data_IF_484490574705
#
_entry.id   IF_484490574705
#
_cell.length_a   1.000
_cell.length_b   1.000
_cell.length_c   1.000
_cell.angle_alpha   90.00
_cell.angle_beta   90.00
_cell.angle_gamma   90.00
#
_symmetry.space_group_name_H-M   'P 1'
#
loop_
_entity.id
_entity.type
_entity.pdbx_description
1 polymer ?
#
# COMPACT_ATOMS: atom_id res chain seq x y z
N UNK A 1 3.53 5.53 14.83
CA UNK A 1 2.15 5.27 13.62
C UNK A 1 1.51 5.65 13.61
N UNK A 2 1.82 6.95 13.72
CA UNK A 2 0.49 8.31 13.88
C UNK A 2 0.35 8.98 13.02
N UNK A 3 1.05 8.87 11.45
CA UNK A 3 1.37 9.63 10.43
C UNK A 3 0.58 9.29 9.10
N UNK A 4 -0.26 8.43 9.87
CA UNK A 4 -1.13 7.94 9.14
C UNK A 4 -2.78 8.40 8.83
N UNK A 5 -3.27 8.57 7.93
CA UNK A 5 -4.74 8.80 8.25
C UNK A 5 -5.56 9.92 8.78
N UNK A 6 -6.24 10.17 7.95
CA UNK A 6 -7.43 10.77 8.08
C UNK A 6 -8.11 10.01 9.57
N UNK A 7 -8.37 10.54 10.49
CA UNK A 7 -8.96 10.10 11.70
C UNK A 7 -9.42 8.72 11.76
N UNK A 8 -9.07 7.54 11.67
CA UNK A 8 -9.68 6.33 12.04
C UNK A 8 -9.85 6.83 13.79
N UNK A 9 -11.37 7.27 13.84
CA UNK A 9 -11.41 7.12 15.54
C UNK A 9 -11.98 6.01 15.67
N UNK A 10 -11.12 4.92 15.90
CA UNK A 10 -11.16 3.86 16.74
C UNK A 10 -11.85 5.05 17.93
N UNK A 11 -13.35 4.05 18.50
CA UNK A 11 -14.27 4.19 20.22
C UNK A 11 -13.40 4.46 21.04
N UNK A 12 -12.28 4.04 21.24
CA UNK A 12 -11.21 4.10 22.34
C UNK A 12 -10.22 5.13 22.34
N UNK A 13 -9.58 5.68 21.42
CA UNK A 13 -8.56 6.70 21.13
C UNK A 13 -8.92 7.75 22.16
N UNK A 14 -8.20 7.82 23.35
CA UNK A 14 -8.86 8.94 24.57
C UNK A 14 -8.06 10.60 23.77
N UNK A 15 -7.41 10.36 22.94
CA UNK A 15 -6.86 12.00 22.26
C UNK A 15 -7.38 12.12 20.67
N UNK A 16 -7.99 13.18 20.35
CA UNK A 16 -8.03 13.23 18.93
C UNK A 16 -7.20 13.51 17.98
N UNK A 17 -7.01 12.58 17.13
CA UNK A 17 -5.84 13.27 16.21
C UNK A 17 -5.99 14.98 16.00
N UNK A 18 -4.90 16.04 16.76
CA UNK A 18 -5.17 17.06 16.52
C UNK A 18 -4.55 17.69 15.31
N UNK A 19 -3.58 16.88 14.33
CA UNK A 19 -2.97 17.56 13.05
C UNK A 19 -2.85 16.53 12.21
N UNK A 20 -3.32 16.64 11.23
CA UNK A 20 -2.82 15.44 9.90
C UNK A 20 -1.61 16.25 8.77
N UNK A 21 -0.98 15.56 8.75
CA UNK A 21 0.32 15.99 8.07
C UNK A 21 0.02 15.65 6.79
N UNK A 22 0.77 15.97 5.69
CA UNK A 22 1.00 16.21 4.42
C UNK A 22 2.24 16.63 3.87
N UNK A 23 3.09 16.04 2.54
CA UNK A 23 3.95 17.07 2.14
C UNK A 23 3.84 18.71 1.84
N UNK A 24 2.33 18.85 1.42
CA UNK A 24 2.44 20.15 1.45
C UNK A 24 1.00 20.62 1.96
N UNK A 25 0.53 21.55 2.29
CA UNK A 25 -0.83 21.72 2.87
C UNK A 25 -2.40 22.07 1.86
N UNK A 26 -2.55 20.77 0.87
CA UNK A 26 -3.38 20.75 -0.19
C UNK A 26 -4.42 19.61 0.17
N UNK A 27 -5.46 20.22 -0.16
CA UNK A 27 -6.95 19.18 0.67
C UNK A 27 -7.12 18.56 -0.45
N UNK A 28 -7.33 16.89 -0.11
CA UNK A 28 -7.59 15.55 -1.48
C UNK A 28 -8.52 16.03 -1.95
N UNK A 29 -9.52 16.65 -1.61
CA UNK A 29 -10.68 16.54 -2.76
C UNK A 29 -11.79 15.79 -2.11
N UNK A 30 -11.45 14.94 -1.13
CA UNK A 30 -12.40 13.46 -0.92
C UNK A 30 -13.33 13.49 0.56
N UNK A 31 -13.68 12.82 0.81
CA UNK A 31 -14.49 12.17 1.69
C UNK A 31 -13.60 10.84 2.27
N UNK A 32 -13.81 10.73 3.67
CA UNK A 32 -13.36 9.88 4.69
C UNK A 32 -14.96 9.53 5.34
N UNK A 33 -14.46 8.09 5.93
CA UNK A 33 -15.21 7.70 6.55
C UNK A 33 -15.39 8.12 8.21
N UNK A 34 -15.81 8.27 8.80
CA UNK A 34 -15.94 8.64 10.36
C UNK A 34 -17.39 8.04 11.19
N UNK A 35 -17.21 7.80 12.50
CA UNK A 35 -18.24 7.92 13.54
C UNK A 35 -19.50 8.54 13.42
N UNK A 36 -19.79 9.97 12.68
CA UNK A 36 -20.46 10.41 12.30
C UNK A 36 -21.05 10.16 10.91
N UNK A 37 -20.24 9.14 10.32
CA UNK A 37 -20.53 9.23 8.82
C UNK A 37 -19.81 9.70 7.69
N UNK A 38 -19.68 10.01 6.23
CA UNK A 38 -18.53 10.80 5.51
C UNK A 38 -18.62 12.10 5.99
N UNK A 39 -17.59 12.83 5.78
CA UNK A 39 -16.55 14.00 6.38
C UNK A 39 -15.62 14.18 4.87
N UNK A 40 -15.69 15.68 4.66
CA UNK A 40 -14.90 16.06 3.82
C UNK A 40 -13.15 15.72 4.70
N UNK A 41 -12.12 15.37 3.73
CA UNK A 41 -10.62 15.24 4.28
C UNK A 41 -10.41 16.39 4.74
N UNK A 42 -9.99 17.37 5.89
CA UNK A 42 -9.30 18.34 6.10
C UNK A 42 -7.85 18.78 5.62
N UNK A 43 -8.04 19.97 5.20
CA UNK A 43 -6.43 20.39 4.49
C UNK A 43 -5.11 20.30 5.48
N UNK A 44 -4.66 19.57 5.39
CA UNK A 44 -3.50 18.78 6.51
C UNK A 44 -2.29 20.17 6.74
N UNK A 45 -1.70 20.52 7.36
CA UNK A 45 -0.23 20.95 7.58
C UNK A 45 0.51 19.94 6.77
N UNK A 46 1.71 21.44 6.12
CA UNK A 46 2.21 20.68 5.53
C UNK A 46 3.46 20.29 6.59
N UNK A 47 4.25 19.18 6.23
CA UNK A 47 5.42 18.86 7.27
C UNK A 47 6.85 19.66 6.76
N UNK A 48 7.53 19.80 7.62
CA UNK A 48 8.89 20.68 7.35
C UNK A 48 9.97 19.94 7.26
N UNK A 49 11.13 20.36 6.95
CA UNK A 49 12.11 19.68 5.89
C UNK A 49 12.70 18.70 7.54
N UNK A 50 12.63 19.27 8.69
CA UNK A 50 13.19 18.59 9.65
C UNK A 50 12.31 17.39 10.37
N UNK A 51 10.82 17.44 10.14
CA UNK A 51 9.91 16.50 10.27
C UNK A 51 9.76 15.63 9.41
N UNK A 52 9.93 15.57 8.38
CA UNK A 52 10.55 14.83 7.46
C UNK A 52 11.34 13.69 7.71
N UNK A 53 12.52 14.11 8.14
CA UNK A 53 13.73 13.34 8.43
C UNK A 53 13.24 12.89 9.73
N UNK A 54 12.50 13.56 10.63
CA UNK A 54 11.95 12.69 11.95
C UNK A 54 10.81 11.65 11.57
N UNK A 55 9.77 11.59 10.62
CA UNK A 55 8.88 10.81 10.32
C UNK A 55 10.00 9.85 9.85
N UNK A 56 10.80 9.77 8.86
CA UNK A 56 12.16 8.28 8.57
C UNK A 56 12.52 7.49 9.61
N UNK A 57 12.96 8.35 10.58
CA UNK A 57 13.38 7.40 11.71
C UNK A 57 11.85 6.96 12.88
N UNK A 58 10.41 7.37 12.43
CA UNK A 58 9.34 7.03 12.85
C UNK A 58 9.06 5.70 12.25
N UNK A 59 9.47 5.57 11.32
CA UNK A 59 9.52 4.41 10.49
C UNK A 59 10.22 3.54 10.75
N UNK A 60 11.65 3.79 10.91
CA UNK A 60 12.50 3.18 11.39
C UNK A 60 12.49 2.29 12.61
N UNK A 61 11.62 3.32 13.45
CA UNK A 61 11.28 2.82 15.17
C UNK A 61 10.50 2.24 15.05
N UNK A 62 9.60 1.86 14.04
CA UNK A 62 8.29 1.35 14.52
C UNK A 62 8.49 -0.44 13.43
N UNK A 63 9.30 -0.14 12.35
CA UNK A 63 9.99 -1.75 11.84
C UNK A 63 10.50 -2.51 13.13
N UNK A 64 11.85 -1.70 13.76
CA UNK A 64 12.39 -2.42 15.09
C UNK A 64 11.07 -2.96 15.87
N UNK A 65 10.22 -1.85 16.39
CA UNK A 65 9.88 -2.50 17.50
C UNK A 65 8.40 -3.61 16.90
N UNK A 66 8.33 -4.02 15.75
CA UNK A 66 7.52 -5.06 15.19
C UNK A 66 8.43 -6.18 14.85
N UNK A 67 9.82 -6.33 14.70
CA UNK A 67 10.22 -7.40 14.81
C UNK A 67 10.22 -7.75 16.44
N UNK A 68 10.88 -6.93 17.35
CA UNK A 68 10.84 -6.81 18.94
C UNK A 68 9.27 -7.44 19.22
N UNK A 69 8.17 -7.59 18.64
CA UNK A 69 6.98 -8.51 18.84
C UNK A 69 6.99 -9.24 18.40
N UNK A 70 7.70 -9.92 17.68
CA UNK A 70 7.51 -11.43 17.03
C UNK A 70 7.42 -11.58 15.24
N UNK A 71 7.38 -10.01 14.48
CA UNK A 71 7.30 -10.35 13.14
C UNK A 71 8.39 -10.52 12.45
N UNK A 72 8.34 -11.54 11.17
CA UNK A 72 9.12 -11.85 10.38
C UNK A 72 9.73 -10.74 9.87
N UNK A 73 8.99 -9.92 9.12
CA UNK A 73 9.34 -8.44 8.31
C UNK A 73 8.47 -7.63 8.28
N UNK A 74 8.68 -6.50 7.48
CA UNK A 74 7.31 -5.27 7.42
C UNK A 74 7.37 -5.05 5.60
N UNK A 75 6.18 -4.87 5.64
CA UNK A 75 5.85 -3.99 4.27
C UNK A 75 5.61 -2.96 4.50
N UNK A 76 6.45 -1.49 4.15
CA UNK A 76 6.12 -0.80 3.82
C UNK A 76 4.99 0.15 2.81
N UNK A 77 3.93 1.04 3.37
CA UNK A 77 3.05 1.56 2.85
C UNK A 77 3.52 2.62 1.91
N UNK A 78 3.78 2.47 0.35
CA UNK A 78 4.05 3.22 -0.30
C UNK A 78 2.75 3.44 -1.39
N UNK A 79 1.46 2.72 -0.96
CA UNK A 79 0.66 3.20 -2.33
C UNK A 79 -0.68 3.41 -1.85
N UNK A 80 -2.09 3.64 -2.51
CA UNK A 80 -3.50 3.78 -2.02
C UNK A 80 -3.33 5.57 -1.07
N UNK A 81 -2.51 6.33 -2.04
CA UNK A 81 -2.51 7.56 -1.50
C UNK A 81 -2.23 8.35 -0.31
N UNK A 82 -1.21 7.46 0.59
CA UNK A 82 -1.09 7.40 2.20
C UNK A 82 0.76 7.99 2.01
N UNK A 83 1.21 8.74 2.84
CA UNK A 83 2.49 9.57 2.36
C UNK A 83 3.07 9.45 2.38
N UNK A 84 3.61 8.16 1.75
CA UNK A 84 4.59 7.75 0.77
C UNK A 84 4.48 8.36 -0.56
N UNK A 85 3.46 8.29 -0.94
CA UNK A 85 2.89 8.10 -2.36
C UNK A 85 2.57 9.70 -2.46
N UNK A 86 2.12 10.19 -1.38
CA UNK A 86 1.90 11.78 -1.46
C UNK A 86 2.85 12.75 -1.90
N UNK A 87 4.02 12.29 -1.47
CA UNK A 87 5.67 12.84 -1.99
C UNK A 87 5.88 12.77 -3.25
N UNK A 88 5.38 11.40 -4.07
CA UNK A 88 5.39 11.51 -5.57
C UNK A 88 4.70 12.32 -6.42
N UNK A 89 3.50 12.33 -5.73
CA UNK A 89 2.71 12.84 -6.59
C UNK A 89 2.69 15.08 -6.45
N UNK A 90 2.80 15.62 -7.73
CA UNK A 90 2.85 16.83 -7.82
C UNK A 90 1.27 17.38 -7.04
N UNK A 91 0.35 16.83 -7.86
CA UNK A 91 -1.01 16.91 -7.05
C UNK A 91 -1.48 17.04 -5.29
N UNK A 92 -0.22 17.00 -4.96
CA UNK A 92 -0.28 16.70 -3.28
C UNK A 92 1.40 17.24 -2.58
N UNK A 93 2.33 17.54 -3.18
CA UNK A 93 3.64 17.71 -3.23
C UNK A 93 4.26 18.57 -4.17
N UNK A 94 3.70 20.23 -4.31
CA UNK A 94 4.56 21.42 -4.35
C UNK A 94 5.73 22.01 -3.44
N UNK A 95 6.22 20.96 -2.81
CA UNK A 95 8.02 22.01 -1.84
C UNK A 95 8.80 21.84 -2.99
N UNK A 96 9.23 22.74 -2.40
CA UNK A 96 10.81 23.38 -3.31
C UNK A 96 11.99 23.03 -2.69
N UNK A 97 11.62 22.09 -1.36
CA UNK A 97 13.06 21.65 -0.97
C UNK A 97 13.45 20.00 -2.00
N UNK A 98 14.27 19.61 -0.81
CA UNK A 98 15.03 18.38 -1.76
C UNK A 98 14.18 17.38 -1.68
N UNK A 99 12.87 17.46 -1.21
CA UNK A 99 11.80 16.40 -1.02
C UNK A 99 10.49 16.92 -1.70
N UNK A 100 10.60 17.98 -3.30
CA UNK A 100 10.03 17.90 -4.14
C UNK A 100 10.25 18.29 -5.72
N UNK A 101 9.34 18.55 -6.70
CA UNK A 101 10.26 19.05 -8.17
C UNK A 101 10.62 17.48 -8.46
N UNK A 102 12.12 17.47 -8.57
CA UNK A 102 12.10 16.52 -9.61
C UNK A 102 12.08 15.16 -9.29
N UNK A 103 11.98 14.62 -9.75
CA UNK A 103 11.74 12.73 -9.85
C UNK A 103 12.75 12.03 -8.51
N UNK A 104 13.74 12.68 -8.90
CA UNK A 104 14.70 12.29 -7.86
C UNK A 104 14.01 12.47 -6.15
N UNK A 105 14.09 14.06 -6.17
CA UNK A 105 13.57 14.47 -4.86
C UNK A 105 12.45 14.31 -4.29
N UNK A 106 11.63 13.89 -5.19
CA UNK A 106 9.80 13.32 -5.17
C UNK A 106 9.77 11.65 -4.57
N UNK A 107 10.87 10.74 -4.90
CA UNK A 107 11.42 9.72 -4.60
C UNK A 107 12.06 9.77 -3.34
N UNK A 108 13.28 10.80 -2.95
CA UNK A 108 13.69 10.61 -1.92
C UNK A 108 13.37 10.39 -0.07
N UNK A 109 12.18 10.77 -0.13
CA UNK A 109 11.18 10.19 0.86
C UNK A 109 11.15 8.87 1.27
N UNK A 110 10.68 8.05 0.26
CA UNK A 110 10.57 6.95 -0.09
C UNK A 110 11.51 5.99 0.09
N UNK A 111 13.18 6.22 -0.48
CA UNK A 111 14.66 5.81 -0.24
C UNK A 111 14.73 5.83 0.40
N UNK A 112 14.50 7.03 1.69
CA UNK A 112 15.28 7.15 2.95
C UNK A 112 14.63 6.09 3.72
N UNK A 113 13.14 6.24 3.90
CA UNK A 113 12.34 5.46 4.89
C UNK A 113 12.88 4.09 4.07
N UNK A 114 12.86 3.32 3.22
CA UNK A 114 13.48 1.96 3.07
C UNK A 114 14.77 1.46 3.42
N UNK A 115 15.69 2.61 2.85
CA UNK A 115 16.90 2.16 3.64
C UNK A 115 17.19 2.44 5.22
N UNK A 116 16.59 3.32 5.85
CA UNK A 116 16.24 2.99 7.39
C UNK A 116 15.99 2.06 7.71
N UNK A 117 14.45 1.52 7.31
CA UNK A 117 13.97 0.03 7.55
C UNK A 117 14.65 -0.72 7.52
N UNK A 118 15.73 -1.30 5.73
CA UNK A 118 16.51 -2.10 5.93
C UNK A 118 17.63 -2.01 6.52
N UNK A 119 18.38 -1.37 7.21
CA UNK A 119 19.75 -0.89 8.13
C UNK A 119 19.22 -1.21 9.13
N UNK A 120 17.87 -1.16 9.72
CA UNK A 120 17.64 -1.47 11.18
C UNK A 120 16.84 -2.86 11.02
N UNK A 121 16.58 -3.52 10.42
CA UNK A 121 15.94 -4.86 10.15
C UNK A 121 16.70 -5.77 9.60
N UNK A 122 16.98 -5.45 8.91
CA UNK A 122 17.58 -6.02 7.57
C UNK A 122 16.83 -6.03 6.41
N UNK A 123 17.64 -5.88 4.95
CA UNK A 123 16.72 -5.53 3.54
C UNK A 123 16.13 -7.25 2.65
N UNK A 124 16.31 -8.07 3.54
CA UNK A 124 15.61 -9.52 3.48
C UNK A 124 14.31 -9.52 4.39
N UNK A 125 14.22 -8.50 5.23
CA UNK A 125 12.95 -8.76 6.34
C UNK A 125 12.05 -7.49 5.68
N UNK A 126 12.43 -6.42 4.69
CA UNK A 126 12.11 -5.39 4.06
C UNK A 126 11.54 -5.04 2.59
N UNK A 127 9.69 -5.12 2.92
CA UNK A 127 9.73 -4.85 1.67
C UNK A 127 8.88 -3.73 1.54
N UNK A 128 8.23 -3.19 0.13
CA UNK A 128 7.41 -2.00 -0.09
C UNK A 128 6.21 -2.39 -0.70
N UNK A 129 5.24 -1.61 -1.02
CA UNK A 129 3.97 -1.57 -1.61
C UNK A 129 3.91 -0.30 -2.13
N UNK A 130 3.49 -0.37 -3.81
CA UNK A 130 3.65 0.92 -4.49
C UNK A 130 2.18 0.52 -5.22
N UNK A 131 1.55 1.81 -5.64
CA UNK A 131 0.47 1.67 -6.75
C UNK A 131 0.01 2.70 -7.90
N UNK A 132 1.61 2.18 -8.92
CA UNK A 132 0.98 3.16 -9.60
C UNK A 132 0.45 3.79 -10.40
N UNK A 133 -0.06 5.03 -10.79
CA UNK A 133 -1.32 5.07 -11.43
C UNK A 133 -2.48 5.39 -10.81
N UNK A 134 -2.29 5.10 -9.82
CA UNK A 134 -3.89 4.93 -8.97
C UNK A 134 -4.16 6.16 -8.50
N UNK A 135 -5.15 7.07 -8.99
CA UNK A 135 -5.77 7.85 -8.94
C UNK A 135 -6.86 7.98 -7.61
N UNK A 136 -6.28 7.75 -6.32
CA UNK A 136 -7.05 7.82 -5.18
C UNK A 136 -7.10 8.95 -4.38
N UNK A 137 -8.57 9.68 -3.34
CA UNK A 137 -7.96 10.74 -2.69
C UNK A 137 -7.11 11.84 -3.72
N UNK A 138 -7.58 12.01 -4.51
CA UNK A 138 -6.51 13.18 -5.08
C UNK A 138 -5.39 13.32 -5.60
N UNK A 139 -4.74 11.94 -5.32
CA UNK A 139 -3.43 11.70 -5.61
C UNK A 139 -3.51 11.52 -7.70
N UNK A 140 -2.77 12.48 -7.98
CA UNK A 140 -2.45 12.34 -9.42
C UNK A 140 -0.26 12.40 -9.35
N UNK A 141 -0.05 11.41 -9.89
CA UNK A 141 1.35 11.71 -9.92
C UNK A 141 2.01 12.12 -11.43
N UNK A 142 0.67 12.52 -12.07
CA UNK A 142 1.17 13.43 -13.23
C UNK A 142 1.84 12.47 -14.51
N UNK A 143 2.19 13.10 -15.92
CA UNK A 143 2.50 12.26 -17.23
C UNK A 143 4.14 11.47 -16.63
N UNK A 144 4.84 12.40 -15.71
CA UNK A 144 6.01 11.87 -15.26
C UNK A 144 6.21 10.59 -14.18
N UNK A 145 4.63 9.96 -13.81
CA UNK A 145 4.72 8.62 -13.00
C UNK A 145 5.24 7.66 -13.41
N UNK A 146 4.91 6.59 -14.18
CA UNK A 146 5.65 5.71 -15.16
C UNK A 146 7.32 5.69 -14.85
N UNK A 147 8.00 7.25 -15.22
CA UNK A 147 9.37 7.52 -14.96
C UNK A 147 9.44 7.55 -13.90
N UNK A 148 8.71 7.99 -12.85
CA UNK A 148 9.07 7.83 -11.07
C UNK A 148 9.21 6.74 -10.63
N UNK A 149 8.44 5.92 -11.08
CA UNK A 149 8.31 4.31 -10.68
C UNK A 149 9.27 3.42 -11.27
N UNK A 150 9.98 3.74 -12.32
CA UNK A 150 11.24 3.16 -12.84
C UNK A 150 12.68 3.21 -12.18
N UNK A 151 12.13 5.17 -12.31
CA UNK A 151 13.26 5.40 -11.23
C UNK A 151 13.91 4.77 -9.79
N UNK A 152 12.16 4.69 -8.97
CA UNK A 152 12.36 4.40 -7.67
C UNK A 152 12.35 3.53 -7.35
N UNK A 153 11.74 2.04 -8.56
CA UNK A 153 12.68 0.67 -8.59
C UNK A 153 13.88 0.32 -8.54
N UNK A 154 14.78 1.33 -9.90
CA UNK A 154 16.07 1.17 -9.59
C UNK A 154 17.21 1.12 -8.70
N UNK A 155 16.55 2.51 -8.01
CA UNK A 155 17.01 2.95 -6.48
C UNK A 155 16.57 1.75 -5.62
N UNK A 156 15.44 1.36 -5.63
CA UNK A 156 15.29 0.43 -4.45
C UNK A 156 15.67 -1.06 -5.01
N UNK A 157 15.84 -1.17 -6.42
CA UNK A 157 16.96 -2.58 -6.16
C UNK A 157 17.95 -2.88 -5.96
N UNK A 158 18.55 -1.82 -5.48
CA UNK A 158 20.05 -1.95 -5.23
C UNK A 158 20.40 -2.73 -3.86
N UNK A 159 19.23 -2.31 -3.05
CA UNK A 159 19.07 -2.98 -1.63
C UNK A 159 18.78 -4.30 -1.47
N UNK A 160 18.68 -4.81 -2.36
CA UNK A 160 18.02 -6.06 -1.96
C UNK A 160 16.90 -6.75 -0.93
N UNK A 161 15.88 -6.11 -1.40
CA UNK A 161 14.38 -6.31 -0.36
C UNK A 161 14.06 -7.49 -0.48
N UNK A 162 13.23 -7.99 0.25
CA UNK A 162 12.78 -9.17 0.49
C UNK A 162 11.45 -9.28 -0.95
N UNK A 163 10.69 -8.56 -1.10
CA UNK A 163 9.90 -8.41 -2.45
C UNK A 163 9.65 -7.28 -2.19
N UNK A 164 9.01 -6.75 -3.65
CA UNK A 164 8.58 -5.63 -3.90
C UNK A 164 7.11 -5.78 -4.39
N UNK A 165 6.09 -5.48 -3.53
CA UNK A 165 4.20 -5.04 -3.92
C UNK A 165 3.71 -4.23 -5.13
N UNK A 166 3.39 -4.33 -6.08
CA UNK A 166 2.47 -3.69 -7.13
C UNK A 166 1.21 -3.50 -6.58
N UNK A 167 0.19 -2.68 -6.33
CA UNK A 167 -1.01 -2.80 -7.38
C UNK A 167 -1.32 -1.94 -8.44
N UNK A 168 -2.01 -2.69 -9.13
CA UNK A 168 -1.93 -2.72 -10.64
C UNK A 168 -2.76 -1.33 -11.10
N UNK A 169 -2.79 -0.69 -11.49
CA UNK A 169 -3.86 -0.09 -11.75
C UNK A 169 -4.40 0.67 -13.48
N UNK A 170 -3.37 0.02 -14.10
CA UNK A 170 -4.17 -0.38 -15.63
C UNK A 170 -2.97 -0.23 -16.89
N UNK A 171 -1.28 0.14 -15.88
CA UNK A 171 -0.53 0.27 -17.32
C UNK A 171 0.12 -0.61 -16.93
N UNK A 172 -0.07 -1.75 -17.93
CA UNK A 172 0.67 -2.87 -18.21
C UNK A 172 2.47 -3.09 -18.69
N UNK A 173 2.52 -2.04 -19.48
CA UNK A 173 3.89 -1.93 -19.70
C UNK A 173 4.81 -1.06 -18.82
N UNK A 174 4.15 -0.40 -17.96
CA UNK A 174 4.79 0.02 -16.32
C UNK A 174 5.37 -1.63 -15.69
N UNK A 175 4.20 -2.28 -15.46
CA UNK A 175 4.82 -3.43 -14.61
C UNK A 175 5.84 -4.41 -15.04
N UNK A 176 5.45 -4.69 -16.31
CA UNK A 176 6.50 -5.55 -17.31
C UNK A 176 8.09 -4.69 -17.25
N UNK A 177 8.09 -3.09 -17.38
CA UNK A 177 9.20 -2.97 -17.01
C UNK A 177 9.91 -3.19 -15.33
N UNK A 178 8.72 -2.90 -14.89
CA UNK A 178 9.55 -3.44 -13.21
C UNK A 178 10.01 -4.39 -13.21
N UNK A 179 9.40 -5.63 -13.82
CA UNK A 179 9.53 -6.64 -13.49
C UNK A 179 10.96 -6.99 -14.50
N UNK A 180 11.20 -6.39 -15.41
CA UNK A 180 12.50 -6.26 -16.22
C UNK A 180 13.87 -5.23 -15.64
N UNK A 181 13.45 -4.69 -14.59
CA UNK A 181 14.65 -3.72 -13.29
C UNK A 181 14.59 -4.50 -12.27
N UNK A 182 13.68 -5.43 -11.96
CA UNK A 182 13.54 -5.97 -10.59
C UNK A 182 14.02 -7.84 -10.70
N UNK A 183 14.86 -8.13 -10.12
CA UNK A 183 15.14 -9.61 -9.79
C UNK A 183 14.86 -10.40 -8.85
N UNK A 184 14.65 -10.01 -7.71
CA UNK A 184 13.98 -9.85 -6.65
C UNK A 184 12.66 -10.54 -6.43
N UNK A 185 11.61 -11.22 -5.74
CA UNK A 185 10.38 -11.38 -5.70
C UNK A 185 9.51 -10.29 -5.77
N UNK A 186 8.59 -10.11 -7.13
CA UNK A 186 7.54 -9.15 -7.54
C UNK A 186 6.12 -9.56 -7.38
N UNK A 187 5.49 -9.49 -6.15
CA UNK A 187 3.89 -9.57 -6.21
C UNK A 187 2.77 -8.44 -6.86
N UNK A 188 1.72 -8.84 -7.35
CA UNK A 188 1.16 -8.29 -7.78
C UNK A 188 -0.27 -8.62 -7.54
N UNK A 189 -1.19 -7.19 -7.38
CA UNK A 189 -2.56 -7.40 -6.93
C UNK A 189 -3.32 -6.20 -7.98
N UNK A 190 -4.12 -7.29 -8.75
CA UNK A 190 -4.74 -6.85 -9.53
C UNK A 190 -6.37 -6.72 -9.39
N UNK A 191 -6.70 -5.42 -8.96
CA UNK A 191 -8.30 -5.13 -8.26
C UNK A 191 -9.29 -5.92 -9.35
N UNK A 192 -10.61 -6.46 -8.99
CA UNK A 192 -11.34 -6.79 -10.10
C UNK A 192 -10.74 -7.59 -11.25
N UNK A 193 -9.63 -8.65 -10.71
CA UNK A 193 -9.23 -9.79 -12.05
C UNK A 193 -10.28 -10.85 -11.74
N UNK A 194 -10.83 -11.04 -13.17
CA UNK A 194 -11.68 -12.24 -13.04
C UNK A 194 -11.03 -13.61 -12.62
N UNK A 195 -11.71 -14.44 -12.23
CA UNK A 195 -11.51 -15.89 -11.46
C UNK A 195 -10.75 -16.61 -12.67
N UNK A 196 -11.02 -16.39 -13.98
CA UNK A 196 -10.36 -17.34 -14.97
C UNK A 196 -8.83 -17.03 -15.05
N UNK A 197 -8.43 -15.64 -14.67
CA UNK A 197 -7.22 -15.09 -14.82
C UNK A 197 -6.35 -15.12 -13.62
N UNK A 198 -7.06 -15.48 -12.32
CA UNK A 198 -6.33 -16.14 -11.29
C UNK A 198 -4.68 -17.07 -11.49
N UNK A 199 -3.83 -16.40 -11.00
CA UNK A 199 -2.84 -17.58 -11.18
C UNK A 199 -1.87 -17.28 -12.73
N UNK A 200 -2.30 -16.15 -13.45
CA UNK A 200 -1.65 -15.75 -14.95
C UNK A 200 -0.32 -14.85 -14.89
N UNK A 201 -0.53 -14.20 -13.83
CA UNK A 201 0.99 -13.65 -13.77
C UNK A 201 2.04 -14.38 -13.32
N UNK A 202 1.71 -15.29 -12.74
CA UNK A 202 2.80 -16.43 -12.45
C UNK A 202 3.34 -17.07 -13.42
N UNK A 203 1.97 -17.73 -14.05
CA UNK A 203 2.36 -18.58 -14.89
C UNK A 203 2.70 -17.41 -16.16
N UNK A 204 3.00 -16.52 -16.51
CA UNK A 204 3.67 -16.09 -17.71
C UNK A 204 5.07 -15.43 -17.01
N UNK A 205 5.32 -15.62 -16.04
CA UNK A 205 6.38 -14.59 -15.13
C UNK A 205 6.47 -13.56 -15.11
N UNK A 206 5.55 -12.86 -14.80
CA UNK A 206 5.25 -11.80 -15.20
C UNK A 206 5.43 -11.21 -12.63
N UNK A 207 4.90 -11.83 -12.38
CA UNK A 207 4.98 -12.07 -11.58
C UNK A 207 5.47 -13.10 -10.38
N UNK A 208 6.34 -13.40 -9.15
CA UNK A 208 6.36 -13.92 -8.60
C UNK A 208 5.35 -14.82 -7.57
N UNK A 209 4.37 -14.05 -6.90
CA UNK A 209 3.26 -13.93 -6.49
C UNK A 209 1.91 -13.43 -7.02
N UNK A 210 0.80 -13.73 -6.75
CA UNK A 210 0.00 -12.77 -6.64
C UNK A 210 -1.07 -12.40 -5.36
N UNK A 211 -1.37 -10.98 -5.04
CA UNK A 211 -2.06 -10.78 -4.00
C UNK A 211 -3.66 -9.95 -4.28
N UNK A 212 -4.54 -11.08 -3.03
CA UNK A 212 -6.05 -10.77 -3.15
C UNK A 212 -6.39 -11.02 -1.80
N UNK A 213 -7.02 -9.58 -1.94
CA UNK A 213 -7.79 -9.18 -0.58
C UNK A 213 -9.03 -9.05 -0.78
N UNK A 214 -9.98 -8.80 -1.57
CA UNK A 214 -11.62 -8.77 -1.47
C UNK A 214 -11.89 -10.26 -1.60
N UNK A 215 -11.17 -11.25 -2.46
CA UNK A 215 -11.34 -12.44 -2.73
C UNK A 215 -11.27 -13.55 -1.26
N UNK A 216 -10.24 -13.09 -0.78
CA UNK A 216 -9.70 -13.84 0.43
C UNK A 216 -10.62 -13.26 1.90
N UNK A 217 -10.69 -12.69 1.72
CA UNK A 217 -11.92 -12.12 3.01
C UNK A 217 -13.14 -12.56 2.71
N UNK A 218 -13.66 -12.49 1.48
CA UNK A 218 -15.35 -13.40 1.50
C UNK A 218 -14.55 -14.95 0.97
N UNK A 219 -13.48 -15.48 1.41
CA UNK A 219 -13.23 -16.55 1.30
C UNK A 219 -12.69 -17.66 1.98
N UNK A 220 -13.06 -17.80 2.73
CA UNK A 220 -12.18 -18.17 3.96
C UNK A 220 -11.38 -19.28 3.67
N UNK A 221 -11.65 -20.00 3.12
CA UNK A 221 -11.44 -21.28 1.84
C UNK A 221 -10.71 -20.80 0.54
N UNK A 222 -9.97 -19.58 0.46
CA UNK A 222 -9.92 -19.11 -1.15
C UNK A 222 -9.15 -20.01 -1.66
N UNK A 223 -8.06 -20.97 -1.66
CA UNK A 223 -6.81 -21.76 -1.99
C UNK A 223 -7.84 -23.29 -2.24
N UNK A 224 -8.61 -23.40 -1.99
CA UNK A 224 -9.38 -24.42 -2.19
C UNK A 224 -10.48 -24.70 -2.66
N UNK A 225 -10.89 -23.41 -3.13
CA UNK A 225 -12.03 -22.78 -4.13
C UNK A 225 -11.61 -22.85 -5.12
N UNK A 226 -9.70 -22.22 -5.23
CA UNK A 226 -9.39 -21.78 -6.61
C UNK A 226 -9.05 -23.32 -6.98
N UNK A 227 -8.02 -24.30 -6.16
CA UNK A 227 -7.56 -25.45 -6.55
C UNK A 227 -8.65 -26.74 -7.12
N UNK A 228 -10.01 -26.40 -6.61
CA UNK A 228 -11.34 -26.86 -7.10
C UNK A 228 -12.24 -26.82 -7.87
N UNK A 229 -11.58 -25.35 -8.47
CA UNK A 229 -12.97 -24.70 -9.41
C UNK A 229 -14.29 -24.38 -8.62
N UNK A 230 -14.08 -24.33 -7.19
CA UNK A 230 -15.29 -24.31 -6.56
C UNK A 230 -16.02 -22.42 -6.60
N UNK A 231 -17.41 -22.60 -6.75
CA UNK A 231 -17.95 -21.00 -6.83
C UNK A 231 -17.24 -20.38 -5.54
N UNK A 232 -16.95 -19.05 -5.74
CA UNK A 232 -16.56 -17.78 -5.25
C UNK A 232 -17.30 -17.09 -4.57
N UNK A 233 -17.67 -17.16 -2.89
CA UNK A 233 -18.77 -15.90 -1.83
C UNK A 233 -17.82 -14.32 -2.93
N UNK A 234 -19.42 -13.48 -2.88
CA UNK A 234 -18.93 -12.38 -3.22
C UNK A 234 -18.91 -11.42 -1.80
N UNK A 235 -17.90 -9.94 -1.95
CA UNK A 235 -17.71 -9.59 -0.40
C UNK A 235 -18.46 -8.63 -0.27
N UNK A 236 -19.00 -8.64 0.43
CA UNK A 236 -20.15 -7.68 0.76
C UNK A 236 -19.22 -5.82 1.46
N UNK A 237 -19.33 -5.01 0.10
CA UNK A 237 -18.86 -3.65 0.27
C UNK A 237 -19.10 -2.70 1.56
N UNK A 238 -20.39 -2.99 1.79
CA UNK A 238 -20.72 -2.42 2.92
C UNK A 238 -20.23 -2.45 4.43
N UNK A 239 -19.46 -3.74 4.15
CA UNK A 239 -18.95 -3.93 5.49
C UNK A 239 -17.72 -3.99 5.27
N UNK A 240 -16.89 -3.54 4.49
CA UNK A 240 -15.12 -3.71 4.42
C UNK A 240 -14.87 -2.63 5.41
N UNK A 241 -15.14 -2.11 5.82
CA UNK A 241 -15.00 -1.04 6.93
C UNK A 241 -15.94 -0.22 8.07
N UNK A 242 -15.32 -0.67 9.55
CA UNK A 242 -16.09 -0.26 10.49
C UNK A 242 -17.25 -1.08 10.81
N UNK A 243 -17.28 -2.42 10.43
CA UNK A 243 -17.89 -3.66 10.77
C UNK A 243 -17.06 -4.34 12.22
N UNK A 244 -17.91 -5.21 12.73
CA UNK A 244 -17.79 -6.57 13.86
C UNK A 244 -17.66 -7.76 12.91
N UNK A 245 -18.42 -8.43 13.17
CA UNK A 245 -18.41 -9.92 12.87
C UNK A 245 -19.03 -9.86 11.02
N UNK A 246 -19.93 -8.98 10.90
CA UNK A 246 -20.47 -9.44 9.95
C UNK A 246 -19.36 -8.44 8.92
N UNK A 247 -19.29 -9.39 7.27
CA UNK A 247 -18.68 -9.41 6.65
C UNK A 247 -17.03 -9.55 6.79
N UNK A 248 -16.66 -9.95 8.21
CA UNK A 248 -15.22 -10.66 8.39
C UNK A 248 -15.56 -11.84 8.97
N UNK A 249 -16.21 -12.51 9.26
CA UNK A 249 -15.66 -13.76 10.13
C UNK A 249 -17.15 -14.90 9.80
N UNK A 250 -18.23 -14.28 9.06
CA UNK A 250 -19.70 -14.79 8.88
C UNK A 250 -19.34 -15.99 7.32
N UNK A 251 -18.24 -15.35 6.50
CA UNK A 251 -18.56 -15.99 4.73
C UNK A 251 -18.27 -17.57 5.04
N UNK A 252 -19.20 -18.24 4.46
CA UNK A 252 -19.49 -19.69 4.47
C UNK A 252 -18.04 -20.41 3.91
N UNK A 253 -17.67 -20.96 4.63
CA UNK A 253 -16.53 -21.85 3.86
C UNK A 253 -17.33 -23.24 3.03
N UNK A 254 -16.79 -23.82 2.03
CA UNK A 254 -17.36 -25.15 1.28
C UNK A 254 -17.46 -26.08 2.31
N UNK A 255 -18.76 -26.88 2.35
CA UNK A 255 -19.38 -27.86 3.02
C UNK A 255 -17.84 -29.08 2.93
N UNK A 256 -17.56 -29.28 3.66
CA UNK A 256 -16.06 -30.65 3.82
C UNK A 256 -17.35 -31.66 2.77
N UNK A 257 -16.65 -32.15 1.74
CA UNK A 257 -17.17 -33.66 1.07
C UNK A 257 -17.31 -35.00 2.39
N UNK A 258 -18.35 -34.61 2.51
CA UNK A 258 -19.02 -36.01 3.40
C UNK A 258 -18.41 -36.92 2.84
N UNK A 259 -16.52 -38.07 3.04
CA UNK A 259 -16.93 -38.80 2.35
C UNK A 259 -17.67 -39.91 2.67
N UNK A 260 -18.21 -40.51 1.16
CA UNK A 260 -18.99 -41.31 1.34
C UNK A 260 -18.50 -42.78 1.21
#
# INVERSE_FOLDING_TARGET
>A
MRHFVAPFLAPNNAEPIRTIVAPSAIAPGAQMFTATGMKDIPVPRALTTEEVRRTVADFRHAARAAIEAGADGVELHGANSYLIQQFFAPSANTRTDEYGGSIANRTRFAVEVVNAVAGEIGADRTAIRLSPGLTLNGIDEGAEGPDLYRYLVAELGKLGLAYLHILHAGDEKLVGDIRALRKQPLIVNRPGRPRDRIGADVASGLADLEAYGQLVLANPDFVARVKTGAPMNEADRANFFGGAAPGYTDYPALEAATAA
#
